data_IF_953968697588
#
_entry.id   IF_953968697588
#
_cell.length_a   1.000
_cell.length_b   1.000
_cell.length_c   1.000
_cell.angle_alpha   90.00
_cell.angle_beta   90.00
_cell.angle_gamma   90.00
#
_symmetry.space_group_name_H-M   'P 1'
#
loop_
_entity.id
_entity.type
_entity.pdbx_description
1 polymer ?
#
# COMPACT_ATOMS: atom_id res chain seq x y z
N UNK A 1 66.24 -52.88 59.05
CA UNK A 1 65.88 -53.90 58.69
C UNK A 1 66.95 -54.73 57.61
N UNK A 2 67.00 -55.87 58.66
CA UNK A 2 68.19 -56.92 58.23
C UNK A 2 67.75 -58.46 57.63
N UNK A 3 68.61 -59.25 56.95
CA UNK A 3 67.85 -60.50 56.00
C UNK A 3 67.55 -61.24 57.61
N UNK A 4 67.20 -62.12 57.48
CA UNK A 4 67.55 -63.06 58.87
C UNK A 4 67.99 -64.63 58.70
N UNK A 5 69.15 -64.98 59.24
CA UNK A 5 69.55 -66.32 59.01
C UNK A 5 68.96 -67.43 60.12
N UNK A 6 69.80 -68.80 59.55
CA UNK A 6 69.58 -69.85 60.40
C UNK A 6 70.82 -69.77 60.83
N UNK A 7 70.96 -70.83 61.99
CA UNK A 7 72.45 -70.88 62.96
C UNK A 7 74.04 -71.50 61.96
N UNK A 8 73.15 -71.46 60.59
CA UNK A 8 74.32 -72.38 59.41
C UNK A 8 74.33 -70.99 58.69
N UNK A 9 73.85 -70.04 58.93
CA UNK A 9 74.12 -68.61 57.48
C UNK A 9 73.06 -68.75 56.76
N UNK A 10 71.83 -70.04 56.55
CA UNK A 10 71.12 -69.48 55.27
C UNK A 10 70.20 -68.85 55.40
N UNK A 11 69.50 -68.23 54.53
CA UNK A 11 68.13 -67.52 54.57
C UNK A 11 67.30 -68.01 54.91
N UNK A 12 66.88 -67.67 56.11
CA UNK A 12 65.54 -67.74 56.47
C UNK A 12 63.62 -67.51 55.98
N UNK A 13 63.14 -68.91 55.11
CA UNK A 13 62.16 -68.43 54.42
C UNK A 13 61.00 -68.83 55.33
N UNK A 14 59.67 -68.20 55.29
CA UNK A 14 58.47 -68.09 55.64
C UNK A 14 58.04 -68.04 54.12
N UNK A 15 56.63 -69.13 53.69
CA UNK A 15 55.86 -68.92 52.83
C UNK A 15 56.60 -69.00 51.26
N UNK A 16 57.68 -69.46 51.17
CA UNK A 16 58.63 -68.95 50.46
C UNK A 16 59.04 -67.94 49.86
N UNK A 17 58.89 -66.66 50.82
CA UNK A 17 59.58 -65.84 51.12
C UNK A 17 60.28 -65.50 51.62
N UNK A 18 61.62 -64.70 51.63
CA UNK A 18 62.60 -64.54 52.78
C UNK A 18 62.27 -63.51 54.16
N UNK A 19 62.49 -63.96 55.37
CA UNK A 19 62.03 -63.15 56.51
C UNK A 19 63.24 -61.96 56.87
N UNK A 20 62.71 -60.99 57.04
CA UNK A 20 63.29 -59.53 57.68
C UNK A 20 62.83 -59.48 58.82
N UNK A 21 64.19 -59.31 59.88
CA UNK A 21 63.99 -58.63 61.49
C UNK A 21 64.04 -57.05 61.05
N UNK A 22 62.67 -56.30 61.09
CA UNK A 22 62.96 -54.85 61.63
C UNK A 22 63.81 -54.61 62.61
N UNK A 23 63.90 -53.02 62.21
CA UNK A 23 64.35 -52.15 64.13
C UNK A 23 64.13 -52.47 65.00
N UNK A 24 62.44 -52.61 65.05
CA UNK A 24 61.91 -53.17 66.15
C UNK A 24 61.74 -54.18 66.72
N UNK A 25 62.58 -54.96 65.80
CA UNK A 25 62.78 -56.73 66.67
C UNK A 25 61.85 -57.71 65.81
N UNK A 26 60.84 -57.28 65.58
CA UNK A 26 59.79 -57.99 64.25
C UNK A 26 60.45 -58.46 63.12
N UNK A 27 59.62 -59.83 62.90
CA UNK A 27 60.06 -60.64 61.68
C UNK A 27 59.05 -60.75 60.90
N UNK A 28 58.85 -60.42 59.83
CA UNK A 28 58.29 -60.01 58.69
C UNK A 28 58.77 -60.85 57.50
N UNK A 29 58.02 -61.92 56.57
CA UNK A 29 58.36 -62.38 55.16
C UNK A 29 58.10 -61.31 54.09
N UNK A 30 59.58 -60.83 53.68
CA UNK A 30 58.76 -59.99 52.37
C UNK A 30 58.23 -60.63 51.39
N UNK A 31 57.33 -60.06 50.26
CA UNK A 31 56.77 -60.26 49.32
C UNK A 31 57.60 -59.24 48.39
N UNK A 32 58.94 -59.77 47.67
CA UNK A 32 59.26 -58.76 46.16
C UNK A 32 58.31 -58.49 45.33
N UNK A 33 57.07 -59.38 44.98
CA UNK A 33 56.46 -59.34 44.05
C UNK A 33 55.15 -58.54 44.29
N UNK A 34 55.02 -58.51 45.40
CA UNK A 34 53.49 -57.45 45.76
C UNK A 34 54.54 -56.08 46.01
N UNK A 35 55.41 -55.81 46.29
CA UNK A 35 56.35 -54.90 46.62
C UNK A 35 56.30 -54.29 44.98
N UNK A 36 57.25 -54.67 44.17
CA UNK A 36 57.30 -54.19 43.19
C UNK A 36 56.06 -54.08 42.65
N UNK A 37 55.00 -54.71 42.41
CA UNK A 37 53.73 -53.82 42.15
C UNK A 37 52.54 -53.20 42.70
N UNK A 38 53.19 -53.07 44.03
CA UNK A 38 53.01 -51.57 44.55
C UNK A 38 53.48 -50.16 44.46
N UNK A 39 54.72 -50.76 44.15
CA UNK A 39 55.48 -48.96 43.73
C UNK A 39 55.37 -48.72 42.28
N UNK A 40 54.95 -50.28 41.13
CA UNK A 40 54.54 -49.76 40.07
C UNK A 40 53.16 -48.75 39.94
N UNK A 41 52.10 -49.28 41.00
CA UNK A 41 51.13 -48.48 41.22
C UNK A 41 51.22 -46.90 41.48
N UNK A 42 51.77 -46.94 42.78
CA UNK A 42 51.85 -45.60 43.17
C UNK A 42 53.28 -44.30 42.22
N UNK A 43 53.85 -45.24 41.50
CA UNK A 43 54.55 -44.43 40.29
C UNK A 43 53.43 -43.94 39.37
N UNK A 44 51.80 -44.99 39.17
CA UNK A 44 50.97 -44.84 38.22
C UNK A 44 50.31 -43.61 38.70
N UNK A 45 50.18 -43.64 40.21
CA UNK A 45 49.22 -42.87 40.78
C UNK A 45 49.91 -41.03 40.69
N UNK A 46 51.27 -41.15 41.38
CA UNK A 46 52.28 -39.71 41.21
C UNK A 46 52.09 -39.51 39.56
N UNK A 47 52.23 -40.13 38.78
CA UNK A 47 52.45 -39.53 36.91
C UNK A 47 50.90 -38.79 37.31
N UNK A 48 49.71 -39.56 37.73
CA UNK A 48 48.70 -39.24 36.90
C UNK A 48 48.20 -37.83 38.13
N UNK A 49 48.69 -37.57 39.11
CA UNK A 49 48.72 -36.58 39.62
C UNK A 49 49.41 -35.46 39.20
N UNK A 50 50.44 -35.26 38.82
CA UNK A 50 51.31 -34.43 37.74
C UNK A 50 50.42 -34.35 36.92
N UNK A 51 50.05 -34.97 36.02
CA UNK A 51 49.42 -34.89 34.43
C UNK A 51 48.61 -33.94 35.11
N UNK A 52 47.45 -33.94 36.34
CA UNK A 52 46.43 -33.42 36.77
C UNK A 52 46.48 -32.05 37.10
N UNK A 53 47.82 -31.53 37.28
CA UNK A 53 47.81 -30.20 38.07
C UNK A 53 49.12 -29.81 37.21
N UNK A 54 49.45 -30.35 36.09
CA UNK A 54 49.53 -29.75 34.77
C UNK A 54 48.77 -28.74 33.97
N UNK A 55 47.54 -29.71 34.20
CA UNK A 55 46.43 -29.69 33.00
C UNK A 55 45.55 -28.61 33.83
N UNK A 56 45.40 -28.56 34.77
CA UNK A 56 44.89 -27.79 35.95
C UNK A 56 45.33 -26.54 36.38
N UNK A 57 46.97 -26.25 36.07
CA UNK A 57 47.85 -24.94 35.84
C UNK A 57 47.57 -24.43 34.50
N UNK A 58 47.22 -25.23 33.65
CA UNK A 58 47.28 -24.72 31.90
C UNK A 58 45.75 -23.89 31.77
N UNK A 59 44.83 -24.84 32.57
CA UNK A 59 43.50 -24.20 32.75
C UNK A 59 43.32 -22.76 33.00
N UNK A 60 44.24 -22.70 34.30
CA UNK A 60 44.04 -21.63 34.95
C UNK A 60 44.66 -20.52 34.54
N UNK A 61 46.00 -20.91 33.76
CA UNK A 61 46.66 -19.81 33.03
C UNK A 61 46.14 -19.14 31.94
N UNK A 62 44.97 -19.80 31.41
CA UNK A 62 43.80 -19.18 30.54
C UNK A 62 43.25 -17.69 30.61
N UNK A 63 43.39 -17.81 32.37
CA UNK A 63 42.35 -16.75 32.92
C UNK A 63 43.13 -16.07 33.90
N UNK A 64 44.72 -16.02 33.45
CA UNK A 64 45.97 -15.31 34.33
C UNK A 64 45.53 -13.53 34.10
N UNK A 65 44.97 -12.86 33.31
CA UNK A 65 44.85 -11.62 33.17
C UNK A 65 43.23 -11.46 33.64
N UNK A 66 42.62 -12.21 34.06
CA UNK A 66 41.56 -12.07 34.71
C UNK A 66 41.50 -11.34 36.46
N UNK A 67 41.83 -9.95 36.42
CA UNK A 67 42.05 -10.27 38.06
C UNK A 67 40.63 -10.13 39.21
N UNK A 68 39.81 -10.10 38.72
CA UNK A 68 38.11 -10.37 39.24
C UNK A 68 37.03 -10.97 38.77
N UNK A 69 37.27 -12.77 38.70
CA UNK A 69 36.63 -13.44 37.95
C UNK A 69 35.12 -13.25 38.59
N UNK A 70 34.49 -12.40 39.29
CA UNK A 70 33.32 -12.42 39.86
C UNK A 70 32.31 -10.74 38.75
N UNK A 71 33.67 -10.03 38.58
CA UNK A 71 33.22 -8.78 37.54
C UNK A 71 33.08 -9.31 36.06
N UNK A 72 34.45 -10.33 36.64
CA UNK A 72 34.18 -10.79 34.42
C UNK A 72 32.81 -11.28 34.12
N UNK A 73 32.58 -12.19 35.11
CA UNK A 73 30.78 -12.96 34.72
C UNK A 73 29.71 -11.62 34.81
N UNK A 74 30.01 -10.81 36.12
CA UNK A 74 28.97 -9.55 35.59
C UNK A 74 29.16 -9.07 34.57
N UNK A 75 30.21 -8.79 33.47
CA UNK A 75 30.00 -8.01 32.39
C UNK A 75 29.90 -8.80 31.27
N UNK A 76 29.78 -10.08 31.33
CA UNK A 76 28.95 -11.06 30.32
C UNK A 76 27.87 -10.87 30.48
N UNK A 77 27.26 -10.77 31.63
CA UNK A 77 25.97 -10.83 31.75
C UNK A 77 25.34 -9.66 31.56
N UNK A 78 26.09 -8.30 31.91
CA UNK A 78 25.89 -7.37 31.53
C UNK A 78 25.84 -6.90 29.83
N UNK A 79 27.36 -7.78 29.39
CA UNK A 79 27.12 -7.50 27.46
C UNK A 79 25.89 -8.57 26.97
N UNK A 80 25.10 -9.41 27.57
CA UNK A 80 24.25 -10.03 27.42
C UNK A 80 22.95 -9.71 26.96
N UNK A 81 22.57 -8.88 28.45
CA UNK A 81 21.59 -7.63 28.86
C UNK A 81 21.52 -6.36 27.64
N UNK A 82 23.10 -6.27 27.34
CA UNK A 82 23.02 -5.09 26.36
C UNK A 82 22.80 -5.35 24.93
N UNK A 83 22.94 -7.00 24.55
CA UNK A 83 22.65 -7.47 22.96
C UNK A 83 21.24 -7.69 23.16
N UNK A 84 20.23 -8.54 24.57
CA UNK A 84 19.43 -8.00 24.19
C UNK A 84 18.25 -6.96 24.09
N UNK A 85 18.68 -6.20 24.97
CA UNK A 85 18.09 -4.60 24.93
C UNK A 85 18.46 -4.50 23.06
N UNK A 86 19.77 -4.26 22.63
CA UNK A 86 19.92 -3.87 21.14
C UNK A 86 18.63 -4.55 20.30
N UNK A 87 18.09 -6.20 20.42
CA UNK A 87 17.20 -6.94 19.79
C UNK A 87 16.30 -6.17 19.64
N UNK A 88 15.92 -5.78 21.03
CA UNK A 88 14.62 -5.43 21.21
C UNK A 88 14.34 -4.15 20.53
N UNK A 89 14.82 -2.90 21.01
CA UNK A 89 15.43 -1.92 20.56
C UNK A 89 15.02 -1.54 18.92
N UNK A 90 15.71 -2.86 18.23
CA UNK A 90 15.49 -3.19 16.54
C UNK A 90 14.01 -3.23 15.93
N UNK A 91 14.17 -4.55 17.34
CA UNK A 91 12.48 -5.10 17.15
C UNK A 91 11.35 -3.60 17.01
N UNK A 92 11.46 -2.94 18.17
CA UNK A 92 10.78 -1.38 18.49
C UNK A 92 10.66 -0.82 17.61
N UNK A 93 11.93 -0.10 16.72
CA UNK A 93 11.80 0.44 16.05
C UNK A 93 11.50 0.55 14.29
N UNK A 94 11.48 -1.15 14.03
CA UNK A 94 10.79 -1.43 13.00
C UNK A 94 9.28 -1.32 13.07
N UNK A 95 9.06 -1.70 13.81
CA UNK A 95 7.28 -1.78 14.50
C UNK A 95 7.00 -0.28 14.17
N UNK A 96 8.00 0.26 14.97
CA UNK A 96 7.52 2.24 15.00
C UNK A 96 7.46 2.41 13.61
N UNK A 97 8.86 2.06 12.64
CA UNK A 97 8.38 2.77 11.12
C UNK A 97 7.89 2.30 10.41
N UNK A 98 6.87 0.68 10.97
CA UNK A 98 5.72 0.21 9.69
C UNK A 98 4.65 0.88 10.01
N UNK A 99 4.13 1.61 11.34
CA UNK A 99 3.25 1.75 11.78
C UNK A 99 3.13 3.25 11.69
N UNK A 100 4.33 3.70 11.78
CA UNK A 100 4.07 5.45 11.12
C UNK A 100 4.18 5.42 9.88
N UNK A 101 4.80 4.68 8.68
CA UNK A 101 4.01 4.42 7.41
C UNK A 101 2.69 4.05 6.82
N UNK A 102 2.18 3.10 7.55
CA UNK A 102 0.95 2.62 7.80
C UNK A 102 -0.33 4.28 8.17
N UNK A 103 0.29 5.07 9.20
CA UNK A 103 -0.78 6.25 9.70
C UNK A 103 -0.38 6.96 8.21
N UNK A 104 1.12 7.22 7.87
CA UNK A 104 1.06 8.51 6.75
C UNK A 104 0.27 7.69 5.36
N UNK A 105 0.36 6.68 4.99
CA UNK A 105 -0.35 6.04 4.12
C UNK A 105 -1.55 6.69 4.31
N UNK A 106 -2.70 6.11 5.27
CA UNK A 106 -3.80 6.00 5.51
C UNK A 106 -3.91 7.94 5.41
N UNK A 107 -3.30 8.79 5.97
CA UNK A 107 -4.15 10.17 5.98
C UNK A 107 -3.58 10.61 4.52
N UNK A 108 -2.69 10.33 4.28
CA UNK A 108 -2.26 10.43 2.12
C UNK A 108 -3.43 10.06 1.35
N UNK A 109 -3.89 8.35 1.51
CA UNK A 109 -5.04 8.12 1.21
C UNK A 109 -6.41 9.22 1.43
N UNK A 110 -6.62 9.77 2.15
CA UNK A 110 -7.76 10.21 3.07
C UNK A 110 -7.94 11.76 2.64
N UNK A 111 -5.86 12.46 2.36
CA UNK A 111 -6.09 13.54 1.97
C UNK A 111 -6.34 13.91 0.44
N UNK A 112 -6.18 12.80 -0.08
CA UNK A 112 -6.49 12.47 -1.54
C UNK A 112 -7.76 12.08 -2.13
N UNK A 113 -8.33 11.04 -1.19
CA UNK A 113 -9.94 10.72 -1.31
C UNK A 113 -10.49 12.35 -1.23
N UNK A 114 -10.41 13.24 0.26
CA UNK A 114 -11.39 14.15 0.12
C UNK A 114 -10.66 15.36 -1.02
N UNK A 115 -9.32 15.20 -1.51
CA UNK A 115 -9.14 16.39 -2.70
C UNK A 115 -10.10 15.98 -3.47
N UNK A 116 -10.20 14.93 -4.07
CA UNK A 116 -10.73 14.27 -5.56
C UNK A 116 -12.22 14.67 -5.34
N UNK A 117 -12.87 14.30 -4.26
CA UNK A 117 -14.26 14.73 -3.73
C UNK A 117 -14.50 16.27 -4.42
N UNK A 118 -13.57 16.69 -3.21
CA UNK A 118 -13.83 18.21 -3.48
C UNK A 118 -13.39 18.81 -4.76
N UNK A 119 -12.57 18.36 -5.51
CA UNK A 119 -12.97 18.81 -7.20
C UNK A 119 -13.69 18.74 -7.77
N UNK A 120 -14.53 17.10 -7.78
CA UNK A 120 -15.67 17.01 -8.27
C UNK A 120 -16.69 17.72 -7.43
N UNK A 121 -16.97 18.02 -6.55
CA UNK A 121 -17.96 19.00 -5.93
C UNK A 121 -17.75 20.35 -6.38
N UNK A 122 -16.47 21.23 -6.58
CA UNK A 122 -16.02 22.28 -6.90
C UNK A 122 -16.17 22.16 -8.49
N UNK A 123 -15.90 21.42 -9.59
CA UNK A 123 -16.45 20.86 -10.74
C UNK A 123 -17.79 21.50 -11.05
N UNK A 124 -18.81 20.37 -10.25
CA UNK A 124 -20.52 20.62 -10.24
C UNK A 124 -20.64 21.87 -9.91
N UNK A 125 -20.44 22.47 -9.07
CA UNK A 125 -20.80 23.88 -8.73
C UNK A 125 -19.90 25.18 -9.51
N UNK A 126 -18.91 25.12 -10.19
CA UNK A 126 -18.11 26.37 -10.68
C UNK A 126 -18.56 26.00 -12.48
N UNK A 127 -18.92 24.88 -13.03
CA UNK A 127 -18.68 24.17 -14.17
C UNK A 127 -20.65 24.28 -14.17
N UNK A 128 -21.06 23.07 -14.00
CA UNK A 128 -22.76 23.01 -14.14
C UNK A 128 -23.34 24.32 -13.76
N UNK A 129 -22.94 25.16 -12.42
CA UNK A 129 -23.91 26.50 -12.06
C UNK A 129 -23.57 27.62 -13.40
N UNK A 130 -22.26 27.56 -14.63
CA UNK A 130 -22.05 28.30 -15.65
C UNK A 130 -22.99 27.67 -16.74
N UNK A 131 -23.13 26.49 -16.82
CA UNK A 131 -24.07 25.78 -17.67
C UNK A 131 -25.53 26.28 -17.78
N UNK A 132 -26.22 26.41 -16.32
CA UNK A 132 -27.31 26.25 -15.68
C UNK A 132 -27.49 27.88 -15.89
N UNK A 133 -26.46 28.80 -15.78
CA UNK A 133 -26.80 30.06 -16.09
C UNK A 133 -26.75 30.74 -17.28
N UNK A 134 -26.25 29.99 -18.43
CA UNK A 134 -25.54 30.80 -19.90
C UNK A 134 -26.60 31.73 -20.31
N UNK A 135 -26.53 32.47 -21.09
CA UNK A 135 -27.43 32.89 -21.51
C UNK A 135 -26.90 32.82 -23.34
N UNK A 136 -26.16 31.73 -23.64
CA UNK A 136 -26.01 31.43 -24.74
C UNK A 136 -27.11 30.39 -24.70
N UNK A 137 -26.84 29.54 -23.99
CA UNK A 137 -27.74 27.83 -23.80
C UNK A 137 -29.42 28.30 -23.92
N UNK A 138 -29.60 29.59 -22.69
CA UNK A 138 -31.16 30.01 -23.02
C UNK A 138 -31.66 30.68 -24.54
N UNK A 139 -30.66 31.41 -24.96
CA UNK A 139 -30.56 32.08 -26.26
C UNK A 139 -30.66 31.26 -27.39
N UNK A 140 -30.19 30.32 -27.18
CA UNK A 140 -29.27 30.53 -28.85
C UNK A 140 -29.53 28.51 -29.02
N UNK A 141 -29.34 28.08 -27.89
CA UNK A 141 -30.02 26.33 -27.70
C UNK A 141 -31.10 25.88 -27.94
N UNK A 142 -31.06 24.57 -28.99
CA UNK A 142 -32.45 23.96 -29.09
C UNK A 142 -32.41 23.10 -28.05
N UNK A 143 -31.49 22.60 -27.71
CA UNK A 143 -31.24 21.44 -26.67
C UNK A 143 -31.33 21.97 -24.88
N UNK A 144 -31.84 21.42 -23.72
CA UNK A 144 -31.81 21.66 -22.36
C UNK A 144 -30.10 21.80 -22.00
N UNK A 145 -29.84 22.73 -20.86
CA UNK A 145 -28.66 22.80 -20.12
C UNK A 145 -27.67 21.63 -20.15
N UNK A 146 -28.32 20.68 -19.26
CA UNK A 146 -27.98 19.25 -18.86
C UNK A 146 -27.43 18.25 -20.13
N UNK A 147 -28.27 18.02 -21.24
CA UNK A 147 -27.95 17.51 -22.29
C UNK A 147 -26.58 18.49 -23.10
N UNK A 148 -26.51 19.97 -22.66
CA UNK A 148 -25.10 20.77 -23.27
C UNK A 148 -24.21 20.01 -22.39
N UNK A 149 -24.21 20.26 -20.91
CA UNK A 149 -23.28 20.25 -19.74
C UNK A 149 -22.50 18.95 -19.99
N UNK A 150 -23.95 17.33 -20.17
CA UNK A 150 -22.76 16.36 -20.50
C UNK A 150 -22.05 15.87 -21.50
N UNK A 151 -22.30 16.67 -22.93
CA UNK A 151 -21.62 16.84 -24.23
C UNK A 151 -20.09 17.88 -23.95
N UNK A 152 -20.32 19.11 -23.53
CA UNK A 152 -19.21 20.20 -23.78
C UNK A 152 -18.61 20.11 -22.25
N UNK A 153 -19.14 19.78 -21.04
CA UNK A 153 -18.74 19.89 -19.53
C UNK A 153 -16.74 19.48 -19.93
N UNK A 154 -17.25 18.52 -20.36
CA UNK A 154 -15.35 17.88 -20.29
C UNK A 154 -14.01 18.88 -20.87
N UNK A 155 -14.50 19.49 -21.66
CA UNK A 155 -13.94 20.63 -22.41
C UNK A 155 -13.87 21.82 -21.16
N UNK A 156 -14.33 22.08 -20.17
CA UNK A 156 -14.36 22.85 -19.65
C UNK A 156 -13.23 22.64 -17.55
N UNK A 157 -12.22 22.94 -17.55
CA UNK A 157 -11.18 22.94 -16.49
C UNK A 157 -10.97 24.01 -15.58
N UNK A 158 -11.22 23.70 -14.05
CA UNK A 158 -10.77 24.78 -13.45
C UNK A 158 -9.18 24.80 -13.33
N UNK A 159 -8.50 26.39 -13.45
CA UNK A 159 -7.25 26.50 -13.02
C UNK A 159 -7.49 28.16 -12.64
N UNK A 160 -6.41 27.89 -11.37
CA UNK A 160 -6.34 29.27 -10.94
C UNK A 160 -8.20 29.83 -10.32
N UNK A 161 -8.39 28.88 -9.83
CA UNK A 161 -9.92 29.45 -9.49
C UNK A 161 -10.54 29.47 -10.53
N UNK A 162 -10.23 29.87 -11.43
CA UNK A 162 -11.22 30.39 -13.14
C UNK A 162 -11.63 29.02 -14.30
N UNK A 163 -13.03 29.15 -14.59
CA UNK A 163 -13.35 27.92 -15.94
C UNK A 163 -12.51 28.44 -17.51
N UNK A 164 -12.01 27.57 -17.68
CA UNK A 164 -11.06 27.57 -18.66
C UNK A 164 -11.37 26.72 -19.78
N UNK A 165 -11.60 26.99 -20.75
CA UNK A 165 -12.24 25.82 -22.12
C UNK A 165 -10.83 25.47 -22.77
N UNK A 166 -11.50 24.25 -23.39
CA UNK A 166 -10.22 23.41 -24.41
C UNK A 166 -10.77 22.94 -24.59
N UNK A 167 -10.17 22.79 -26.22
CA UNK A 167 -11.18 22.67 -27.59
C UNK A 167 -10.73 20.95 -27.83
N UNK A 168 -10.95 20.40 -28.87
CA UNK A 168 -11.49 19.12 -29.21
C UNK A 168 -9.07 18.74 -29.24
N UNK A 169 -8.70 19.78 -30.01
CA UNK A 169 -7.52 19.22 -29.86
C UNK A 169 -6.44 19.54 -28.46
N UNK A 170 -7.12 19.75 -27.47
CA UNK A 170 -6.69 20.18 -25.93
C UNK A 170 -5.71 21.00 -26.09
N UNK A 171 -6.19 22.74 -26.85
CA UNK A 171 -5.78 23.90 -26.70
C UNK A 171 -6.56 24.54 -26.07
N UNK A 172 -5.75 26.15 -25.24
CA UNK A 172 -6.51 26.21 -24.37
C UNK A 172 -7.65 27.42 -25.57
N UNK A 173 -8.88 27.82 -24.97
CA UNK A 173 -9.99 28.77 -26.70
C UNK A 173 -9.68 29.86 -25.65
N UNK A 174 -9.32 31.29 -26.79
CA UNK A 174 -9.13 32.29 -26.52
C UNK A 174 -10.28 33.38 -27.06
N UNK A 175 -10.53 34.45 -26.47
CA UNK A 175 -12.00 35.19 -26.80
C UNK A 175 -11.10 35.94 -28.16
N UNK A 176 -12.13 36.03 -28.58
CA UNK A 176 -12.29 36.80 -30.28
C UNK A 176 -12.59 38.16 -30.10
N UNK A 177 -13.22 38.11 -29.14
CA UNK A 177 -13.24 39.50 -28.72
C UNK A 177 -12.34 40.43 -27.94
N UNK A 178 -11.48 39.72 -26.98
CA UNK A 178 -10.45 40.50 -26.36
C UNK A 178 -8.75 39.22 -26.81
N UNK A 179 -8.42 39.91 -27.82
CA UNK A 179 -7.00 39.05 -28.39
C UNK A 179 -6.11 39.00 -27.19
N UNK A 180 -5.78 37.59 -27.14
CA UNK A 180 -4.49 37.14 -25.46
C UNK A 180 -5.01 36.91 -24.68
N UNK A 181 -6.59 37.19 -24.39
CA UNK A 181 -7.42 36.37 -23.05
C UNK A 181 -7.85 35.26 -23.30
N UNK A 182 -7.85 34.20 -22.38
CA UNK A 182 -8.77 33.41 -22.33
C UNK A 182 -10.86 33.56 -22.61
N UNK A 183 -11.25 32.84 -23.82
CA UNK A 183 -12.12 32.98 -23.82
C UNK A 183 -12.91 32.94 -22.47
N UNK A 184 -14.30 33.47 -22.09
CA UNK A 184 -15.37 33.68 -20.87
C UNK A 184 -16.09 32.43 -21.54
N UNK A 185 -17.01 32.45 -20.29
CA UNK A 185 -17.80 30.59 -20.99
C UNK A 185 -18.68 30.64 -22.25
N UNK A 186 -19.48 31.72 -22.10
CA UNK A 186 -20.06 31.61 -23.24
C UNK A 186 -19.75 31.80 -24.37
N UNK A 187 -18.41 32.25 -24.64
CA UNK A 187 -17.66 32.64 -26.08
C UNK A 187 -17.53 31.32 -26.01
N UNK A 188 -16.69 31.10 -25.20
CA UNK A 188 -15.73 29.33 -25.25
C UNK A 188 -16.92 28.33 -25.81
N UNK A 189 -17.96 28.40 -25.15
CA UNK A 189 -18.97 27.50 -25.42
C UNK A 189 -19.64 27.60 -26.70
N UNK A 190 -19.48 28.73 -27.25
CA UNK A 190 -20.31 28.88 -28.50
C UNK A 190 -18.80 28.29 -29.59
N UNK A 191 -17.82 28.44 -29.31
CA UNK A 191 -16.73 28.01 -30.50
C UNK A 191 -16.67 26.72 -29.93
N UNK A 192 -16.89 25.78 -29.00
CA UNK A 192 -17.01 24.76 -28.88
C UNK A 192 -18.19 23.79 -29.86
N UNK A 193 -19.18 24.96 -29.50
CA UNK A 193 -20.98 24.54 -30.15
C UNK A 193 -20.32 24.10 -31.99
N UNK A 194 -19.51 25.45 -32.07
CA UNK A 194 -19.29 25.61 -33.74
C UNK A 194 -18.89 24.86 -34.32
N UNK A 195 -17.70 24.31 -33.67
CA UNK A 195 -16.96 23.16 -34.08
C UNK A 195 -17.75 21.73 -34.11
N UNK A 196 -18.52 21.27 -33.51
CA UNK A 196 -19.42 20.23 -33.67
C UNK A 196 -20.05 19.95 -35.04
N UNK A 197 -19.71 18.75 -35.32
CA UNK A 197 -20.02 18.33 -36.59
C UNK A 197 -21.81 18.58 -36.73
N UNK A 198 -22.73 17.83 -35.66
CA UNK A 198 -23.95 18.27 -35.83
C UNK A 198 -24.64 19.57 -35.07
N UNK A 199 -24.32 20.56 -35.25
CA UNK A 199 -24.21 21.94 -34.89
C UNK A 199 -25.69 22.20 -34.91
N UNK A 200 -26.66 22.21 -36.29
CA UNK A 200 -27.38 23.02 -36.88
C UNK A 200 -28.61 21.85 -36.10
N UNK A 201 -28.24 21.12 -35.21
CA UNK A 201 -29.25 20.27 -34.59
C UNK A 201 -29.51 20.71 -33.23
N UNK A 202 -28.56 21.01 -32.42
CA UNK A 202 -28.36 21.97 -31.00
C UNK A 202 -28.35 23.23 -31.10
N UNK A 203 -28.26 24.08 -32.62
CA UNK A 203 -28.56 24.91 -32.43
C UNK A 203 -29.99 25.46 -32.51
N UNK A 204 -30.75 26.46 -32.01
CA UNK A 204 -31.96 26.88 -32.94
C UNK A 204 -32.05 27.72 -34.28
N UNK A 205 -32.54 27.13 -34.67
CA UNK A 205 -32.50 27.68 -36.91
C UNK A 205 -32.41 29.52 -36.51
N UNK A 206 -31.44 29.51 -36.81
CA UNK A 206 -31.17 30.74 -37.02
C UNK A 206 -32.14 31.19 -37.51
N UNK A 207 -32.96 33.01 -37.40
CA UNK A 207 -34.07 32.69 -37.94
C UNK A 207 -34.65 33.49 -38.99
N UNK A 208 -33.55 32.84 -39.98
CA UNK A 208 -33.77 33.35 -41.59
C UNK A 208 -35.41 32.65 -41.57
N UNK A 209 -36.73 33.49 -41.20
CA UNK A 209 -38.41 32.89 -41.65
C UNK A 209 -37.90 32.49 -43.00
N UNK A 210 -38.17 31.53 -43.04
CA UNK A 210 -38.09 30.60 -44.33
C UNK A 210 -39.66 29.92 -45.23
N UNK A 211 -40.25 30.58 -45.40
CA UNK A 211 -41.63 30.06 -46.09
C UNK A 211 -42.88 29.80 -45.43
N UNK A 212 -43.82 30.42 -44.93
CA UNK A 212 -45.25 29.89 -45.08
C UNK A 212 -45.70 29.02 -44.53
N UNK A 213 -45.92 29.00 -43.64
CA UNK A 213 -47.60 27.83 -43.16
C UNK A 213 -48.01 28.78 -42.37
N UNK A 214 -48.88 29.18 -42.83
CA UNK A 214 -50.69 29.79 -41.86
C UNK A 214 -51.25 29.18 -40.90
N UNK A 215 -50.76 29.24 -40.04
CA UNK A 215 -51.60 28.32 -39.26
C UNK A 215 -53.06 28.80 -39.32
N UNK A 216 -53.75 28.31 -40.14
CA UNK A 216 -55.41 28.64 -40.28
C UNK A 216 -55.79 28.74 -38.73
N UNK A 217 -56.51 29.21 -38.82
CA UNK A 217 -57.23 29.28 -37.26
C UNK A 217 -59.00 28.56 -36.80
N UNK A 218 -58.22 27.32 -37.35
CA UNK A 218 -59.63 26.66 -36.55
C UNK A 218 -59.98 25.91 -35.33
N UNK A 219 -61.09 25.79 -35.00
CA UNK A 219 -60.79 25.08 -33.81
C UNK A 219 -60.64 23.19 -33.59
N UNK A 220 -59.97 22.89 -32.37
CA UNK A 220 -59.70 21.44 -32.49
C UNK A 220 -60.58 20.83 -32.21
N UNK A 221 -61.17 19.91 -33.50
CA UNK A 221 -61.98 19.18 -33.41
C UNK A 221 -62.89 19.38 -35.06
N UNK A 222 -63.22 20.62 -35.52
CA UNK A 222 -63.95 20.59 -36.80
C UNK A 222 -62.79 19.74 -38.01
N UNK A 223 -63.68 19.29 -38.30
CA UNK A 223 -63.81 18.14 -39.49
C UNK A 223 -63.83 18.82 -41.01
N UNK A 224 -62.21 18.77 -41.29
CA UNK A 224 -61.97 19.88 -42.54
C UNK A 224 -62.03 19.24 -44.03
N UNK A 225 -62.30 19.51 -44.97
CA UNK A 225 -62.27 19.10 -46.20
C UNK A 225 -61.43 19.71 -47.46
N UNK A 226 -60.25 19.53 -48.21
CA UNK A 226 -60.20 20.49 -49.04
C UNK A 226 -61.06 20.69 -50.35
N UNK A 227 -60.80 21.67 -50.99
CA UNK A 227 -61.97 21.85 -51.98
C UNK A 227 -62.27 20.97 -53.08
N UNK A 228 -60.82 20.38 -53.72
CA UNK A 228 -60.63 19.50 -54.54
C UNK A 228 -60.91 17.96 -54.41
N UNK A 229 -61.04 18.12 -52.92
CA UNK A 229 -61.64 16.72 -52.14
C UNK A 229 -63.11 16.77 -52.30
N UNK A 230 -63.71 17.97 -52.25
CA UNK A 230 -65.28 17.88 -51.60
C UNK A 230 -65.78 17.94 -52.95
N UNK A 231 -65.34 18.63 -54.02
CA UNK A 231 -65.50 18.70 -55.77
C UNK A 231 -65.32 17.17 -55.75
N UNK A 232 -64.56 16.06 -55.77
CA UNK A 232 -64.77 15.32 -55.99
C UNK A 232 -65.67 14.02 -55.70
N UNK A 233 -66.59 14.22 -54.70
CA UNK A 233 -67.65 13.52 -54.35
C UNK A 233 -68.56 13.47 -54.88
N UNK A 234 -69.25 12.40 -54.59
CA UNK A 234 -70.97 11.90 -55.68
C UNK A 234 -71.88 13.23 -54.62
N UNK A 235 -72.94 13.55 -55.51
CA UNK A 235 -74.14 14.22 -54.81
C UNK A 235 -74.40 13.58 -53.68
N UNK A 236 -74.35 12.14 -53.06
CA UNK A 236 -74.42 11.85 -51.57
C UNK A 236 -73.71 12.17 -50.64
N UNK A 237 -72.39 12.23 -51.10
CA UNK A 237 -70.94 12.58 -50.08
C UNK A 237 -70.94 13.79 -50.37
N UNK A 238 -71.18 14.83 -51.25
CA UNK A 238 -71.36 16.26 -50.93
C UNK A 238 -72.24 16.80 -49.87
N UNK A 239 -73.55 16.43 -49.96
CA UNK A 239 -74.27 16.68 -49.04
C UNK A 239 -73.97 15.94 -47.52
N UNK A 240 -73.39 14.83 -47.50
CA UNK A 240 -73.24 14.37 -45.83
C UNK A 240 -71.93 15.01 -45.37
N UNK A 241 -71.22 15.52 -46.35
CA UNK A 241 -70.52 16.82 -46.04
C UNK A 241 -70.61 18.08 -45.60
N UNK A 242 -71.39 18.32 -45.84
CA UNK A 242 -72.36 19.71 -45.36
C UNK A 242 -73.12 19.72 -44.11
N UNK A 243 -73.71 18.36 -44.10
CA UNK A 243 -74.73 17.96 -42.85
C UNK A 243 -73.71 18.04 -41.62
N UNK A 244 -72.64 17.10 -41.68
CA UNK A 244 -71.41 16.84 -40.67
C UNK A 244 -71.06 18.06 -40.41
N UNK A 245 -71.27 19.16 -40.94
CA UNK A 245 -71.02 20.93 -40.37
C UNK A 245 -68.83 21.09 -40.97
N UNK A 246 -68.48 19.78 -42.28
CA UNK A 246 -67.48 20.18 -42.30
C UNK A 246 -67.26 21.17 -42.92
N UNK A 247 -65.58 22.22 -42.87
CA UNK A 247 -65.23 23.56 -43.30
C UNK A 247 -64.62 23.17 -44.92
N UNK A 248 -65.00 23.46 -45.67
CA UNK A 248 -64.15 23.43 -47.12
C UNK A 248 -63.28 24.34 -46.81
N UNK A 249 -61.81 23.83 -46.64
CA UNK A 249 -60.62 24.96 -46.92
C UNK A 249 -59.82 24.46 -48.76
N UNK A 250 -59.16 25.94 -48.84
CA UNK A 250 -59.16 25.79 -50.60
C UNK A 250 -57.52 24.61 -50.32
#
# INVERSE_FOLDING_TARGET
>A
MKLKLDANGHVVVENGMPVYIHDDGKEIAFDAAQAVSKISSLNGEAKTHREGKEAAEASLAKFANISDPTKALEALEMMTKIDQKKLIDAGAVDQVKAEITKSFQTQLDEANGKNQKLEQQLYGEMIGGRFGGSKFIQEKMAIPADFVQSRFGNSFKIEDGKVVAYDGTGNKVYSRAKPGELAEFDEALEFLVEQYPQKDHILKASGNSGGGSQQSQHQAGQKTLKRSAFDSLDMAGKQNALKEGTTIVD
#
